data_IF_408745242802
#
_entry.id   IF_408745242802
#
_cell.length_a   1.000
_cell.length_b   1.000
_cell.length_c   1.000
_cell.angle_alpha   90.00
_cell.angle_beta   90.00
_cell.angle_gamma   90.00
#
_symmetry.space_group_name_H-M   'P 1'
#
loop_
_entity.id
_entity.type
_entity.pdbx_description
1 polymer ?
#
# COMPACT_ATOMS: atom_id res chain seq x y z
N UNK A 1 20.50 51.25 -22.75
CA UNK A 1 19.77 50.32 -22.85
C UNK A 1 20.46 48.97 -23.16
N UNK A 2 19.57 48.08 -22.54
CA UNK A 2 19.86 46.57 -22.62
C UNK A 2 21.07 46.09 -22.39
N UNK A 3 20.80 45.42 -20.88
CA UNK A 3 22.06 43.79 -20.47
C UNK A 3 21.07 42.64 -20.97
N UNK A 4 21.79 41.70 -21.44
CA UNK A 4 21.11 40.71 -21.65
C UNK A 4 21.05 39.74 -20.66
N UNK A 5 19.96 40.02 -19.84
CA UNK A 5 19.80 38.50 -18.67
C UNK A 5 19.24 37.22 -19.35
N UNK A 6 19.74 36.21 -19.62
CA UNK A 6 19.15 34.82 -19.49
C UNK A 6 19.99 33.51 -18.75
N UNK A 7 20.09 33.70 -17.67
CA UNK A 7 18.71 32.76 -16.84
C UNK A 7 19.15 31.52 -17.03
N UNK A 8 20.29 30.84 -16.33
CA UNK A 8 20.82 29.83 -16.14
C UNK A 8 19.36 28.74 -16.06
N UNK A 9 17.89 28.42 -16.48
CA UNK A 9 17.31 27.78 -16.05
C UNK A 9 17.82 26.48 -16.10
N UNK A 10 18.67 25.97 -15.01
CA UNK A 10 19.08 24.76 -14.31
C UNK A 10 17.75 23.88 -14.43
N UNK A 11 17.26 22.72 -15.06
CA UNK A 11 17.39 21.47 -14.44
C UNK A 11 16.05 21.21 -13.31
N UNK A 12 15.09 21.70 -13.47
CA UNK A 12 13.88 21.07 -13.06
C UNK A 12 13.64 20.01 -13.10
N UNK A 13 14.64 18.96 -13.24
CA UNK A 13 14.37 17.27 -13.55
C UNK A 13 13.57 16.96 -12.28
N UNK A 14 12.15 17.10 -12.36
CA UNK A 14 10.80 16.83 -11.72
C UNK A 14 11.31 15.68 -10.93
N UNK A 15 11.96 15.75 -9.70
CA UNK A 15 11.99 14.02 -8.87
C UNK A 15 11.00 14.02 -7.81
N UNK A 16 9.40 13.74 -8.78
CA UNK A 16 8.09 13.82 -8.41
C UNK A 16 7.73 12.19 -8.20
N UNK A 17 7.65 11.67 -6.50
CA UNK A 17 7.81 10.61 -5.62
C UNK A 17 6.92 9.56 -6.62
N UNK A 18 7.47 8.29 -6.97
CA UNK A 18 6.46 7.74 -8.28
C UNK A 18 4.91 7.67 -6.95
N UNK A 19 4.83 7.85 -5.55
CA UNK A 19 2.92 7.56 -5.19
C UNK A 19 2.38 9.06 -5.52
N UNK A 20 2.72 10.33 -6.23
CA UNK A 20 2.13 11.35 -6.79
C UNK A 20 1.52 11.11 -8.27
N UNK A 21 2.12 10.55 -8.58
CA UNK A 21 1.62 10.09 -9.67
C UNK A 21 -0.23 9.53 -9.86
N UNK A 22 -1.16 9.74 -10.54
CA UNK A 22 -2.46 8.90 -10.21
C UNK A 22 -2.80 7.79 -10.82
N UNK A 23 -2.20 7.13 -11.40
CA UNK A 23 -2.05 5.71 -11.79
C UNK A 23 -1.79 5.02 -10.40
N UNK A 24 -0.96 5.42 -9.58
CA UNK A 24 -0.97 4.95 -8.16
C UNK A 24 -2.12 5.06 -7.22
N UNK A 25 -2.91 5.91 -7.73
CA UNK A 25 -4.26 5.93 -6.73
C UNK A 25 -5.04 4.73 -7.00
N UNK A 26 -4.97 4.74 -8.49
CA UNK A 26 -5.94 3.96 -8.62
C UNK A 26 -5.55 2.46 -8.72
N UNK A 27 -4.14 1.90 -8.38
CA UNK A 27 -3.47 0.99 -8.05
C UNK A 27 -3.67 0.55 -6.54
N UNK A 28 -3.87 1.71 -5.77
CA UNK A 28 -3.86 1.35 -4.32
C UNK A 28 -5.41 1.27 -4.33
N UNK A 29 -6.49 1.90 -4.63
CA UNK A 29 -7.73 1.65 -4.20
C UNK A 29 -8.14 -0.22 -5.22
N UNK A 30 -7.35 -0.59 -6.30
CA UNK A 30 -7.24 -2.10 -6.50
C UNK A 30 -7.01 -2.63 -5.46
N UNK A 31 -5.87 -2.43 -5.07
CA UNK A 31 -4.89 -3.47 -3.38
C UNK A 31 -6.21 -3.33 -2.88
N UNK A 32 -6.79 -2.01 -1.94
CA UNK A 32 -7.56 -2.23 -1.28
C UNK A 32 -8.64 -3.08 -1.33
N UNK A 33 -9.39 -2.67 -2.43
CA UNK A 33 -10.50 -4.17 -2.77
C UNK A 33 -9.97 -5.27 -2.61
N UNK A 34 -8.64 -5.73 -3.29
CA UNK A 34 -8.02 -7.38 -3.16
C UNK A 34 -7.75 -7.99 -2.19
N UNK A 35 -7.06 -6.94 -1.38
CA UNK A 35 -7.45 -7.04 0.53
C UNK A 35 -8.74 -7.98 1.17
N UNK A 36 -9.51 -6.74 0.53
CA UNK A 36 -11.06 -7.15 1.34
C UNK A 36 -11.93 -8.70 0.79
N UNK A 37 -11.50 -8.74 -0.25
CA UNK A 37 -12.06 -10.24 -1.05
C UNK A 37 -11.16 -11.04 -0.15
N UNK A 38 -9.77 -11.26 0.02
CA UNK A 38 -9.38 -12.19 0.11
C UNK A 38 -9.00 -12.33 1.22
N UNK A 39 -9.50 -11.01 2.56
CA UNK A 39 -9.12 -11.48 3.77
C UNK A 39 -10.83 -12.36 3.78
N UNK A 40 -11.74 -11.53 3.32
CA UNK A 40 -13.13 -12.70 3.24
C UNK A 40 -13.36 -13.57 2.96
N UNK A 41 -12.60 -14.07 1.92
CA UNK A 41 -12.40 -15.45 1.30
C UNK A 41 -11.92 -16.55 2.48
N UNK A 42 -10.41 -15.60 3.09
CA UNK A 42 -9.85 -16.57 4.25
C UNK A 42 -10.36 -16.84 5.37
N UNK A 43 -11.16 -15.99 5.81
CA UNK A 43 -11.84 -15.81 6.62
C UNK A 43 -13.28 -17.36 6.49
N UNK A 44 -13.69 -17.20 5.33
CA UNK A 44 -14.91 -18.20 5.19
C UNK A 44 -14.07 -19.54 4.86
N UNK A 45 -12.71 -19.78 4.27
CA UNK A 45 -12.22 -21.09 4.07
C UNK A 45 -11.72 -21.06 5.22
N UNK A 46 -11.26 -20.76 6.78
CA UNK A 46 -11.28 -21.15 7.75
C UNK A 46 -9.26 -20.76 8.12
N UNK A 47 -8.99 -20.17 6.92
CA UNK A 47 -7.23 -20.39 7.33
C UNK A 47 -7.13 -19.62 8.38
N UNK A 48 -5.42 -20.24 8.96
CA UNK A 48 -5.14 -20.06 10.04
C UNK A 48 -4.71 -18.02 9.73
N UNK A 49 -3.86 -17.51 11.22
CA UNK A 49 -3.77 -16.09 11.02
C UNK A 49 -1.96 -15.87 10.12
N UNK A 50 -1.01 -17.51 10.40
CA UNK A 50 -0.23 -16.99 9.42
C UNK A 50 -0.42 -17.07 7.78
N UNK A 51 -1.31 -17.90 7.29
CA UNK A 51 -1.89 -17.83 6.27
C UNK A 51 -2.40 -16.80 5.52
N UNK A 52 -2.73 -15.78 6.56
CA UNK A 52 -3.50 -14.65 5.83
C UNK A 52 -2.36 -13.50 5.75
N UNK A 53 -1.55 -13.36 6.96
CA UNK A 53 -0.82 -13.03 6.89
C UNK A 53 0.58 -12.73 5.32
N UNK A 54 0.63 -14.11 5.24
CA UNK A 54 1.45 -14.72 3.93
C UNK A 54 0.72 -14.02 2.28
N UNK A 55 -0.98 -14.45 2.88
CA UNK A 55 -1.59 -14.34 1.44
C UNK A 55 -1.48 -12.84 1.14
N UNK A 56 -1.87 -11.96 2.21
CA UNK A 56 -1.68 -10.45 2.01
C UNK A 56 0.03 -9.56 1.56
N UNK A 57 0.58 -10.78 2.36
CA UNK A 57 2.26 -10.34 1.98
C UNK A 57 2.25 -10.41 0.05
N UNK A 58 1.67 -11.39 -0.51
CA UNK A 58 1.74 -11.47 -1.69
C UNK A 58 0.93 -10.81 -2.56
N UNK A 59 -0.29 -10.32 -2.09
CA UNK A 59 -1.09 -9.21 -2.83
C UNK A 59 0.55 -7.85 -2.86
N UNK A 60 1.09 -7.50 -1.56
CA UNK A 60 1.70 -6.26 -1.82
C UNK A 60 2.63 -6.13 -2.39
N UNK A 61 3.18 -7.20 -2.64
CA UNK A 61 4.23 -7.78 -3.14
C UNK A 61 4.32 -6.83 -4.56
N UNK A 62 2.97 -7.14 -5.24
CA UNK A 62 2.72 -6.61 -6.33
C UNK A 62 2.69 -5.00 -6.32
N UNK A 63 2.55 -4.57 -5.55
CA UNK A 63 2.23 -2.70 -4.62
C UNK A 63 3.83 -2.57 -4.08
N UNK A 64 4.84 -2.64 -3.97
CA UNK A 64 5.72 -2.61 -3.17
C UNK A 64 6.39 -1.15 -2.94
N UNK A 65 5.55 -0.44 -4.16
CA UNK A 65 5.62 0.98 -3.93
C UNK A 65 4.95 1.86 -3.32
N UNK A 66 3.68 0.73 -2.85
CA UNK A 66 3.24 1.83 -1.29
C UNK A 66 3.84 1.72 -0.16
N UNK A 67 4.95 0.77 0.40
CA UNK A 67 5.59 0.23 1.80
C UNK A 67 5.86 1.94 2.17
N UNK A 68 6.67 2.37 0.83
CA UNK A 68 7.23 3.64 1.29
C UNK A 68 6.41 5.12 1.03
N UNK A 69 5.15 5.15 0.69
CA UNK A 69 4.17 6.12 0.58
C UNK A 69 3.32 6.01 1.31
N UNK A 70 3.27 7.81 1.48
CA UNK A 70 1.82 8.04 2.37
C UNK A 70 0.80 6.86 2.27
N UNK A 71 0.41 6.23 1.36
CA UNK A 71 -0.72 5.12 1.15
C UNK A 71 -0.83 4.14 2.47
N UNK A 72 0.65 3.94 2.80
CA UNK A 72 0.60 2.71 3.70
C UNK A 72 -0.46 2.89 4.80
N UNK A 73 -0.70 3.85 5.25
CA UNK A 73 -1.92 3.93 6.29
C UNK A 73 -3.08 3.80 6.03
N UNK A 74 -3.39 4.11 5.32
CA UNK A 74 -4.42 3.58 4.46
C UNK A 74 -5.17 2.18 4.15
N UNK A 75 -3.68 1.30 3.81
CA UNK A 75 -4.23 0.02 3.29
C UNK A 75 -3.87 -0.47 4.86
N UNK A 76 -3.04 0.03 5.70
CA UNK A 76 -3.00 -1.01 7.27
C UNK A 76 -4.57 -0.62 7.50
N UNK A 77 -5.72 0.60 7.66
CA UNK A 77 -6.70 0.95 8.01
C UNK A 77 -7.32 -0.41 7.38
N UNK A 78 -7.02 -0.66 5.97
CA UNK A 78 -8.15 -1.84 4.90
C UNK A 78 -7.51 -3.14 6.05
N UNK A 79 -6.79 -3.23 5.83
CA UNK A 79 -6.46 -4.88 6.59
C UNK A 79 -6.97 -4.69 8.10
N UNK A 80 -6.63 -3.99 8.93
CA UNK A 80 -7.48 -3.78 10.27
C UNK A 80 -8.87 -3.67 10.10
N UNK A 81 -9.69 -3.49 9.46
CA UNK A 81 -10.96 -3.18 9.38
C UNK A 81 -11.61 -4.28 8.80
N UNK A 82 -11.11 -4.30 7.89
CA UNK A 82 -11.54 -5.45 7.42
C UNK A 82 -11.61 -7.22 7.88
N UNK A 83 -10.34 -7.24 8.74
CA UNK A 83 -10.19 -8.65 9.64
C UNK A 83 -10.92 -8.02 10.81
N UNK A 84 -11.16 -7.55 11.14
CA UNK A 84 -11.72 -6.97 12.19
C UNK A 84 -13.61 -7.51 12.25
N UNK A 85 -13.98 -7.40 11.10
CA UNK A 85 -15.37 -7.91 10.59
C UNK A 85 -15.53 -9.44 10.81
N UNK A 86 -14.71 -10.49 10.93
CA UNK A 86 -14.81 -11.57 11.38
C UNK A 86 -14.69 -12.38 12.37
N UNK A 87 -13.85 -11.00 13.78
CA UNK A 87 -13.75 -11.46 14.56
C UNK A 87 -12.90 -12.31 15.03
N UNK A 88 -12.07 -13.07 14.19
CA UNK A 88 -11.06 -14.70 14.45
C UNK A 88 -9.85 -14.04 14.33
N UNK A 89 -9.68 -13.01 13.27
CA UNK A 89 -8.37 -12.20 12.68
C UNK A 89 -7.93 -10.70 13.09
N UNK A 90 -8.19 -10.22 14.19
CA UNK A 90 -7.45 -8.53 14.19
C UNK A 90 -6.10 -8.82 14.27
N UNK A 91 -5.49 -8.20 13.25
CA UNK A 91 -4.51 -8.65 13.10
C UNK A 91 -3.67 -7.22 14.15
N UNK A 92 -2.77 -7.83 14.75
CA UNK A 92 -1.62 -6.59 15.56
C UNK A 92 -0.75 -5.94 15.75
N UNK A 93 -0.56 -4.70 16.07
CA UNK A 93 0.41 -3.91 15.27
C UNK A 93 1.71 -4.47 14.72
N UNK A 94 1.93 -5.51 15.44
CA UNK A 94 3.50 -6.39 15.31
C UNK A 94 3.28 -7.24 13.92
N UNK A 95 1.41 -8.29 13.90
CA UNK A 95 1.47 -8.79 12.83
C UNK A 95 1.24 -7.80 11.50
N UNK A 96 0.96 -6.36 11.34
CA UNK A 96 0.80 -5.57 10.54
C UNK A 96 2.19 -5.11 9.89
N UNK A 97 3.20 -4.55 10.71
CA UNK A 97 4.74 -4.54 10.47
C UNK A 97 5.01 -6.17 9.98
N UNK A 98 4.74 -7.15 10.31
CA UNK A 98 5.17 -8.48 9.69
C UNK A 98 4.60 -8.80 8.41
N UNK A 99 3.66 -7.99 8.00
CA UNK A 99 3.15 -8.09 6.71
C UNK A 99 3.79 -7.38 5.49
N UNK A 100 4.52 -6.47 5.99
CA UNK A 100 5.17 -5.59 5.12
C UNK A 100 6.66 -6.03 5.48
N UNK A 101 7.60 -7.16 5.61
CA UNK A 101 8.60 -7.26 5.99
C UNK A 101 9.22 -8.02 4.84
N UNK A 102 8.16 -8.40 3.68
CA UNK A 102 8.58 -9.22 2.75
C UNK A 102 8.43 -8.49 1.21
N UNK A 103 8.29 -7.34 1.13
CA UNK A 103 7.03 -6.40 0.88
C UNK A 103 8.29 -5.48 -0.17
#
# INVERSE_FOLDING_TARGET
MSEPSAGESEKAIANTPAWQNEEVFGKVEELAHQIRISISEACQKGYERRDLIFLIQLLLKDFSAIKGSPFRPAIDNVITTESAKYGFINLSAVELEEVWKEV
#
